data_IF_065781485997
#
_entry.id   IF_065781485997
#
_cell.length_a   1.000
_cell.length_b   1.000
_cell.length_c   1.000
_cell.angle_alpha   90.00
_cell.angle_beta   90.00
_cell.angle_gamma   90.00
#
_symmetry.space_group_name_H-M   'P 1'
#
loop_
_entity.id
_entity.type
_entity.pdbx_description
1 polymer ?
2 non-polymer ?
3 non-polymer ?
4 non-polymer ?
5 non-polymer ?
6 water ?
#
# COMPACT_ATOMS: atom_id res chain seq x y z
N UNK A 14 -25.75 17.67 21.81
CA UNK A 14 -26.33 16.34 21.94
C UNK A 14 -25.30 15.24 22.14
N UNK A 15 -24.18 15.57 22.78
CA UNK A 15 -23.18 14.56 23.13
C UNK A 15 -23.59 13.76 24.37
N UNK A 16 -23.56 12.44 24.27
CA UNK A 16 -23.90 11.61 25.41
C UNK A 16 -22.62 11.05 26.02
N UNK A 17 -22.49 11.13 27.34
CA UNK A 17 -21.31 10.56 27.98
C UNK A 17 -21.67 9.19 28.50
N UNK A 18 -20.76 8.25 28.31
CA UNK A 18 -20.89 6.87 28.75
C UNK A 18 -19.52 6.41 29.19
N UNK A 19 -19.33 6.31 30.50
CA UNK A 19 -18.00 6.12 31.06
C UNK A 19 -17.16 7.30 30.62
N UNK A 20 -15.99 6.98 30.07
CA UNK A 20 -15.03 7.99 29.62
C UNK A 20 -15.15 8.27 28.14
N UNK A 21 -16.18 7.71 27.50
CA UNK A 21 -16.40 7.91 26.07
C UNK A 21 -17.56 8.86 25.81
N UNK A 22 -17.57 9.44 24.62
CA UNK A 22 -18.65 10.33 24.18
C UNK A 22 -19.26 9.82 22.88
N UNK A 23 -20.59 9.84 22.83
CA UNK A 23 -21.34 9.37 21.68
C UNK A 23 -22.29 10.43 21.15
N UNK A 24 -22.24 10.66 19.84
CA UNK A 24 -23.11 11.66 19.21
C UNK A 24 -23.89 11.08 18.04
N UNK A 25 -25.20 11.22 18.04
CA UNK A 25 -25.96 10.73 16.90
C UNK A 25 -25.81 11.70 15.73
N UNK A 26 -25.48 11.18 14.55
CA UNK A 26 -25.27 12.03 13.38
C UNK A 26 -26.42 11.93 12.38
N UNK A 27 -27.11 10.81 12.40
CA UNK A 27 -28.17 10.50 11.45
C UNK A 27 -29.03 9.43 12.10
N UNK A 28 -30.24 9.17 11.56
CA UNK A 28 -31.12 8.19 12.22
C UNK A 28 -30.47 6.82 12.51
N UNK A 29 -29.52 6.40 11.67
CA UNK A 29 -28.87 5.10 11.86
C UNK A 29 -27.34 5.20 12.02
N UNK A 30 -26.84 6.38 12.36
CA UNK A 30 -25.39 6.57 12.46
C UNK A 30 -24.99 7.38 13.69
N UNK A 31 -24.01 6.88 14.44
CA UNK A 31 -23.48 7.58 15.59
C UNK A 31 -21.95 7.70 15.47
N UNK A 32 -21.41 8.76 16.07
CA UNK A 32 -19.97 8.92 16.20
C UNK A 32 -19.52 8.53 17.61
N UNK A 33 -18.50 7.68 17.72
CA UNK A 33 -17.95 7.36 19.03
C UNK A 33 -16.63 8.10 19.21
N UNK A 34 -16.37 8.58 20.43
CA UNK A 34 -15.16 9.35 20.70
C UNK A 34 -14.48 8.84 21.98
N UNK A 35 -13.20 8.54 21.89
CA UNK A 35 -12.44 8.10 23.04
C UNK A 35 -11.21 8.99 23.17
N UNK A 36 -10.60 8.99 24.35
CA UNK A 36 -9.49 9.90 24.63
C UNK A 36 -8.29 9.15 25.17
N UNK A 37 -7.11 9.61 24.80
CA UNK A 37 -5.90 9.09 25.37
C UNK A 37 -5.02 10.24 25.82
N UNK A 38 -4.63 10.21 27.09
CA UNK A 38 -3.72 11.21 27.61
C UNK A 38 -2.35 10.87 27.06
N UNK A 39 -1.72 11.82 26.40
CA UNK A 39 -0.34 11.62 26.00
C UNK A 39 0.48 12.56 26.87
N UNK A 40 1.54 12.03 27.49
CA UNK A 40 2.30 12.75 28.52
C UNK A 40 2.91 14.05 28.02
N UNK A 41 2.56 15.16 28.69
CA UNK A 41 3.10 16.45 28.29
C UNK A 41 2.17 17.19 27.37
N UNK A 42 1.30 16.44 26.68
CA UNK A 42 0.47 17.00 25.63
C UNK A 42 -1.03 16.98 25.91
N UNK A 43 -1.45 16.11 26.83
CA UNK A 43 -2.85 16.01 27.22
C UNK A 43 -3.67 15.00 26.46
N UNK A 44 -4.98 15.01 26.72
CA UNK A 44 -5.91 14.05 26.13
C UNK A 44 -6.20 14.32 24.65
N UNK A 45 -6.06 13.27 23.84
CA UNK A 45 -6.33 13.38 22.42
C UNK A 45 -7.59 12.61 22.06
N UNK A 46 -8.52 13.28 21.39
CA UNK A 46 -9.76 12.62 21.00
C UNK A 46 -9.54 11.86 19.70
N UNK A 47 -10.25 10.74 19.57
CA UNK A 47 -10.28 9.98 18.32
C UNK A 47 -11.70 9.51 18.09
N UNK A 48 -12.18 9.72 16.87
CA UNK A 48 -13.55 9.41 16.51
C UNK A 48 -13.65 8.18 15.63
N UNK A 49 -14.73 7.43 15.79
CA UNK A 49 -15.09 6.39 14.84
C UNK A 49 -16.60 6.43 14.65
N UNK A 50 -17.16 5.43 13.98
CA UNK A 50 -18.59 5.42 13.67
C UNK A 50 -19.25 4.14 14.12
N UNK A 51 -20.56 4.25 14.38
CA UNK A 51 -21.39 3.10 14.67
C UNK A 51 -22.56 3.20 13.71
N UNK A 52 -22.86 2.13 12.99
CA UNK A 52 -23.92 2.18 12.00
C UNK A 52 -24.97 1.10 12.23
N UNK A 53 -26.24 1.50 12.33
CA UNK A 53 -27.33 0.52 12.42
C UNK A 53 -27.83 0.17 11.03
N UNK A 54 -27.70 -1.10 10.66
CA UNK A 54 -28.10 -1.59 9.34
C UNK A 54 -29.07 -2.75 9.47
N UNK A 55 -30.36 -2.42 9.47
CA UNK A 55 -31.39 -3.41 9.69
C UNK A 55 -31.30 -4.00 11.09
N UNK A 56 -31.08 -5.30 11.15
CA UNK A 56 -31.05 -6.01 12.42
C UNK A 56 -29.66 -6.23 12.99
N UNK A 57 -28.70 -5.42 12.56
CA UNK A 57 -27.32 -5.57 13.00
C UNK A 57 -26.60 -4.23 13.08
N UNK A 58 -25.46 -4.22 13.78
CA UNK A 58 -24.70 -3.00 13.97
C UNK A 58 -23.31 -3.19 13.38
N UNK A 59 -22.83 -2.15 12.68
CA UNK A 59 -21.49 -2.16 12.10
C UNK A 59 -20.66 -1.04 12.72
N UNK A 60 -19.40 -1.33 13.00
CA UNK A 60 -18.53 -0.38 13.67
C UNK A 60 -17.36 0.01 12.77
N UNK A 61 -17.01 1.30 12.70
CA UNK A 61 -15.80 1.75 12.00
C UNK A 61 -14.79 2.29 13.01
N UNK A 62 -13.65 1.59 13.11
CA UNK A 62 -12.54 1.88 14.03
C UNK A 62 -12.82 1.52 15.50
N UNK A 63 -11.78 1.05 16.19
CA UNK A 63 -11.84 0.80 17.62
C UNK A 63 -11.56 2.11 18.34
N UNK A 64 -11.62 2.09 19.67
CA UNK A 64 -11.14 3.21 20.48
C UNK A 64 -9.64 3.03 20.72
N UNK A 65 -9.01 3.88 21.53
CA UNK A 65 -7.54 3.77 21.75
C UNK A 65 -7.15 2.45 22.43
N UNK A 66 -7.98 1.98 23.34
CA UNK A 66 -7.64 0.79 24.14
C UNK A 66 -8.71 -0.26 24.08
N UNK A 67 -8.37 -1.45 24.58
CA UNK A 67 -9.32 -2.55 24.75
C UNK A 67 -10.47 -2.18 25.67
N UNK A 68 -10.13 -1.61 26.83
CA UNK A 68 -11.14 -1.25 27.81
C UNK A 68 -12.15 -0.26 27.24
N UNK A 69 -11.64 0.74 26.51
CA UNK A 69 -12.50 1.75 25.90
C UNK A 69 -13.37 1.14 24.81
N UNK A 70 -12.83 0.20 24.05
CA UNK A 70 -13.58 -0.42 22.97
C UNK A 70 -14.68 -1.32 23.52
N UNK A 71 -14.42 -1.97 24.65
CA UNK A 71 -15.46 -2.76 25.32
C UNK A 71 -16.61 -1.85 25.73
N UNK A 72 -16.30 -0.61 26.09
CA UNK A 72 -17.34 0.36 26.45
C UNK A 72 -18.18 0.77 25.24
N UNK A 73 -17.58 0.82 24.06
CA UNK A 73 -18.36 1.05 22.84
C UNK A 73 -19.39 -0.08 22.69
N UNK A 74 -18.95 -1.32 22.87
CA UNK A 74 -19.84 -2.48 22.76
C UNK A 74 -20.92 -2.44 23.85
N UNK A 75 -20.54 -1.96 25.03
CA UNK A 75 -21.51 -1.80 26.13
C UNK A 75 -22.55 -0.73 25.79
N UNK A 76 -22.08 0.41 25.27
CA UNK A 76 -22.98 1.48 24.83
C UNK A 76 -23.96 1.00 23.76
N UNK A 77 -23.45 0.23 22.80
CA UNK A 77 -24.27 -0.33 21.75
C UNK A 77 -25.35 -1.25 22.34
N UNK A 78 -24.95 -2.07 23.30
CA UNK A 78 -25.90 -2.97 23.95
C UNK A 78 -27.06 -2.20 24.56
N UNK A 79 -26.76 -1.08 25.20
CA UNK A 79 -27.78 -0.30 25.88
C UNK A 79 -28.64 0.57 24.97
N UNK A 80 -28.01 1.22 24.01
CA UNK A 80 -28.72 2.22 23.21
C UNK A 80 -29.35 1.66 21.95
N UNK A 81 -28.75 0.63 21.38
CA UNK A 81 -29.25 0.05 20.12
C UNK A 81 -29.81 -1.36 20.33
N UNK A 82 -29.13 -2.14 21.18
CA UNK A 82 -29.54 -3.49 21.53
C UNK A 82 -29.72 -4.40 20.31
N UNK A 83 -28.73 -4.39 19.44
CA UNK A 83 -28.66 -5.25 18.27
C UNK A 83 -27.24 -5.80 18.20
N UNK A 84 -27.05 -7.01 17.67
CA UNK A 84 -25.71 -7.63 17.59
C UNK A 84 -24.77 -6.83 16.70
N UNK A 85 -23.50 -6.74 17.09
CA UNK A 85 -22.47 -6.11 16.25
C UNK A 85 -21.96 -7.18 15.29
N UNK A 86 -22.25 -6.99 14.01
CA UNK A 86 -21.95 -8.02 13.01
C UNK A 86 -20.48 -8.00 12.57
N UNK A 87 -19.90 -6.80 12.47
CA UNK A 87 -18.53 -6.67 12.01
C UNK A 87 -17.96 -5.29 12.32
N UNK A 88 -16.64 -5.18 12.22
CA UNK A 88 -15.94 -3.91 12.36
C UNK A 88 -14.87 -3.79 11.28
N UNK A 89 -14.68 -2.57 10.80
CA UNK A 89 -13.63 -2.23 9.84
C UNK A 89 -12.70 -1.21 10.50
N UNK A 90 -11.39 -1.41 10.40
CA UNK A 90 -10.48 -0.45 11.00
C UNK A 90 -9.67 0.19 9.87
N UNK A 91 -9.37 1.48 9.99
CA UNK A 91 -8.99 2.23 8.79
C UNK A 91 -7.49 2.38 8.57
N UNK A 92 -6.66 2.14 9.59
CA UNK A 92 -5.23 1.89 9.37
C UNK A 92 -4.57 1.44 10.67
N UNK A 93 -3.32 1.01 10.58
CA UNK A 93 -2.63 0.39 11.70
C UNK A 93 -1.95 1.41 12.62
N UNK A 94 -2.76 2.25 13.25
CA UNK A 94 -2.28 3.12 14.33
C UNK A 94 -3.15 2.86 15.56
N UNK A 95 -2.65 3.26 16.73
CA UNK A 95 -3.32 2.92 17.99
C UNK A 95 -4.73 3.50 18.09
N UNK A 96 -4.96 4.68 17.53
CA UNK A 96 -6.28 5.29 17.69
C UNK A 96 -7.33 4.56 16.87
N UNK A 97 -6.90 3.83 15.85
CA UNK A 97 -7.84 3.08 15.01
C UNK A 97 -7.87 1.56 15.29
N UNK A 98 -6.77 0.99 15.78
CA UNK A 98 -6.73 -0.48 16.02
C UNK A 98 -6.33 -0.87 17.43
N UNK A 99 -6.25 0.10 18.33
CA UNK A 99 -5.80 -0.12 19.69
C UNK A 99 -6.65 -1.07 20.50
N UNK A 100 -7.93 -1.19 20.12
CA UNK A 100 -8.85 -2.01 20.87
C UNK A 100 -9.29 -3.29 20.20
N UNK A 101 -8.48 -3.83 19.29
CA UNK A 101 -8.88 -5.02 18.53
C UNK A 101 -9.24 -6.22 19.43
N UNK A 102 -8.51 -6.39 20.54
CA UNK A 102 -8.77 -7.52 21.45
C UNK A 102 -10.18 -7.51 22.01
N UNK A 103 -10.73 -6.32 22.26
CA UNK A 103 -12.08 -6.22 22.79
C UNK A 103 -13.10 -6.75 21.79
N UNK A 104 -12.83 -6.53 20.50
CA UNK A 104 -13.73 -7.03 19.46
C UNK A 104 -13.63 -8.55 19.28
N UNK A 105 -12.42 -9.06 19.25
CA UNK A 105 -12.22 -10.49 19.06
C UNK A 105 -12.70 -11.24 20.29
N UNK A 106 -12.54 -10.65 21.47
CA UNK A 106 -13.04 -11.27 22.70
C UNK A 106 -14.55 -11.46 22.65
N UNK A 107 -15.22 -10.56 21.94
CA UNK A 107 -16.68 -10.59 21.82
C UNK A 107 -17.17 -11.37 20.61
N UNK A 108 -16.23 -11.93 19.87
CA UNK A 108 -16.56 -12.73 18.70
C UNK A 108 -17.00 -11.93 17.49
N UNK A 109 -16.55 -10.67 17.42
CA UNK A 109 -16.91 -9.80 16.28
C UNK A 109 -15.87 -9.90 15.18
N UNK A 110 -16.33 -10.20 13.97
CA UNK A 110 -15.45 -10.31 12.79
C UNK A 110 -14.88 -8.96 12.43
N UNK A 111 -13.56 -8.91 12.23
CA UNK A 111 -12.89 -7.64 11.99
C UNK A 111 -12.21 -7.64 10.64
N UNK A 112 -12.22 -6.48 10.00
CA UNK A 112 -11.67 -6.29 8.66
C UNK A 112 -10.72 -5.10 8.62
N UNK A 113 -9.64 -5.25 7.87
CA UNK A 113 -8.70 -4.17 7.66
C UNK A 113 -8.06 -4.30 6.29
N UNK A 114 -7.51 -3.21 5.77
CA UNK A 114 -6.66 -3.30 4.59
C UNK A 114 -5.62 -4.41 4.83
N UNK A 115 -5.39 -5.28 3.84
CA UNK A 115 -4.35 -6.31 3.93
C UNK A 115 -3.02 -5.71 4.41
N UNK A 116 -2.67 -4.54 3.88
CA UNK A 116 -1.44 -3.86 4.29
C UNK A 116 -1.48 -3.46 5.78
N UNK A 117 -2.64 -3.04 6.28
CA UNK A 117 -2.77 -2.72 7.71
C UNK A 117 -2.48 -3.96 8.56
N UNK A 118 -3.01 -5.10 8.12
CA UNK A 118 -2.79 -6.34 8.84
C UNK A 118 -1.33 -6.78 8.76
N UNK A 119 -0.69 -6.48 7.64
CA UNK A 119 0.73 -6.81 7.48
C UNK A 119 1.59 -5.93 8.38
N UNK A 120 1.18 -4.67 8.53
CA UNK A 120 1.90 -3.73 9.36
C UNK A 120 1.60 -3.85 10.87
N UNK A 121 0.44 -4.40 11.22
CA UNK A 121 -0.02 -4.35 12.62
C UNK A 121 1.02 -4.87 13.64
N UNK A 122 1.60 -6.07 13.41
CA UNK A 122 2.61 -6.53 14.39
C UNK A 122 3.79 -5.57 14.59
N UNK A 123 4.28 -4.93 13.53
CA UNK A 123 5.37 -3.96 13.63
C UNK A 123 4.97 -2.73 14.43
N UNK A 124 3.67 -2.42 14.40
CA UNK A 124 3.14 -1.25 15.08
C UNK A 124 2.64 -1.57 16.48
N UNK A 125 2.73 -2.82 16.89
CA UNK A 125 2.26 -3.24 18.20
C UNK A 125 0.75 -3.43 18.27
N UNK A 126 0.13 -3.64 17.10
CA UNK A 126 -1.31 -3.81 17.03
C UNK A 126 -1.68 -5.27 16.82
N UNK A 127 -2.89 -5.62 17.18
CA UNK A 127 -3.43 -6.93 16.84
C UNK A 127 -4.08 -6.82 15.47
N UNK A 128 -3.72 -7.74 14.55
CA UNK A 128 -4.26 -7.69 13.19
C UNK A 128 -5.72 -8.05 13.18
N UNK A 129 -6.47 -7.53 12.22
CA UNK A 129 -7.88 -7.89 12.05
C UNK A 129 -7.95 -9.33 11.60
N UNK A 130 -9.11 -9.96 11.79
CA UNK A 130 -9.29 -11.36 11.42
C UNK A 130 -9.29 -11.54 9.91
N UNK A 131 -9.68 -10.50 9.17
CA UNK A 131 -9.82 -10.58 7.73
C UNK A 131 -9.17 -9.41 6.99
N UNK A 132 -8.74 -9.66 5.76
CA UNK A 132 -8.07 -8.67 4.93
C UNK A 132 -8.90 -8.16 3.76
N UNK A 133 -8.96 -6.84 3.61
CA UNK A 133 -9.57 -6.22 2.42
C UNK A 133 -8.51 -5.96 1.37
N UNK A 134 -8.86 -6.19 0.10
CA UNK A 134 -7.98 -5.76 -0.98
C UNK A 134 -8.72 -4.83 -1.93
N UNK A 135 -7.98 -4.12 -2.76
CA UNK A 135 -8.57 -3.02 -3.51
C UNK A 135 -8.23 -3.05 -4.98
N UNK A 136 -9.18 -2.63 -5.80
CA UNK A 136 -8.95 -2.52 -7.24
C UNK A 136 -8.00 -1.36 -7.53
N UNK A 137 -7.50 -1.29 -8.76
CA UNK A 137 -6.61 -0.20 -9.16
C UNK A 137 -7.34 1.14 -9.11
N UNK A 138 -8.67 1.15 -9.12
CA UNK A 138 -9.37 2.42 -8.99
C UNK A 138 -9.70 2.76 -7.54
N UNK A 139 -9.26 1.92 -6.60
CA UNK A 139 -9.40 2.23 -5.19
C UNK A 139 -10.60 1.63 -4.47
N UNK A 140 -11.58 1.15 -5.22
CA UNK A 140 -12.76 0.57 -4.57
C UNK A 140 -12.41 -0.82 -4.07
N UNK A 141 -12.96 -1.17 -2.91
CA UNK A 141 -12.70 -2.49 -2.34
C UNK A 141 -13.19 -3.57 -3.30
N UNK A 142 -12.44 -4.67 -3.36
CA UNK A 142 -12.88 -5.86 -4.07
C UNK A 142 -14.04 -6.49 -3.31
N UNK A 143 -15.22 -6.54 -3.94
CA UNK A 143 -16.46 -6.98 -3.30
C UNK A 143 -16.36 -8.35 -2.62
N UNK A 144 -15.53 -9.23 -3.16
CA UNK A 144 -15.37 -10.56 -2.56
C UNK A 144 -14.71 -10.49 -1.18
N UNK A 145 -13.93 -9.44 -0.91
CA UNK A 145 -13.25 -9.32 0.37
C UNK A 145 -14.09 -8.55 1.39
N UNK A 146 -15.16 -7.90 0.92
CA UNK A 146 -16.05 -7.15 1.80
C UNK A 146 -17.48 -7.65 1.67
N UNK A 147 -17.73 -8.88 2.11
CA UNK A 147 -19.06 -9.45 1.97
C UNK A 147 -19.99 -8.94 3.06
N UNK A 148 -21.23 -8.65 2.70
CA UNK A 148 -22.24 -8.27 3.67
C UNK A 148 -21.82 -7.03 4.47
N UNK A 149 -21.24 -6.04 3.78
CA UNK A 149 -20.83 -4.81 4.45
C UNK A 149 -21.98 -3.81 4.54
N UNK A 150 -23.13 -4.17 3.99
CA UNK A 150 -24.32 -3.32 4.07
C UNK A 150 -24.06 -1.95 3.48
N UNK A 151 -24.33 -0.90 4.25
CA UNK A 151 -24.11 0.44 3.74
C UNK A 151 -22.65 0.90 3.74
N UNK A 152 -21.72 0.11 4.29
CA UNK A 152 -20.33 0.56 4.36
C UNK A 152 -19.67 0.41 2.99
N UNK A 153 -19.25 1.53 2.39
CA UNK A 153 -18.54 1.52 1.12
C UNK A 153 -17.09 1.90 1.33
N UNK A 154 -16.21 0.91 1.27
CA UNK A 154 -14.81 1.13 1.62
C UNK A 154 -13.98 1.50 0.39
N UNK A 155 -13.18 2.56 0.54
CA UNK A 155 -12.40 3.10 -0.56
C UNK A 155 -10.96 3.33 -0.10
N UNK A 156 -9.99 2.86 -0.87
CA UNK A 156 -8.58 3.16 -0.61
C UNK A 156 -8.15 4.30 -1.53
N UNK A 157 -7.88 5.49 -0.95
CA UNK A 157 -7.67 6.68 -1.76
C UNK A 157 -6.23 6.83 -2.24
N UNK A 158 -5.36 5.97 -1.72
CA UNK A 158 -3.96 6.07 -2.00
C UNK A 158 -3.27 6.52 -0.75
N UNK A 159 -1.94 6.47 -0.77
CA UNK A 159 -1.15 6.81 0.42
C UNK A 159 -1.24 8.29 0.79
N UNK A 160 -1.33 8.56 2.09
CA UNK A 160 -1.45 9.93 2.54
C UNK A 160 -0.98 10.03 3.96
N UNK A 161 -1.94 9.95 4.87
CA UNK A 161 -1.62 9.89 6.28
C UNK A 161 -0.71 8.69 6.58
N UNK A 162 -1.06 7.53 6.03
CA UNK A 162 -0.16 6.37 6.02
C UNK A 162 -0.29 5.70 4.66
N UNK A 163 0.51 4.66 4.42
CA UNK A 163 0.41 3.91 3.16
C UNK A 163 -0.86 3.06 3.09
N UNK A 164 -1.39 2.71 4.26
CA UNK A 164 -2.50 1.75 4.33
C UNK A 164 -3.87 2.40 4.60
N UNK A 165 -3.94 3.71 4.81
CA UNK A 165 -5.18 4.36 5.18
C UNK A 165 -6.36 4.11 4.26
N UNK A 166 -7.49 3.74 4.83
CA UNK A 166 -8.68 3.59 4.01
C UNK A 166 -9.80 4.47 4.53
N UNK A 167 -10.84 4.63 3.72
CA UNK A 167 -11.96 5.51 4.04
C UNK A 167 -13.26 4.78 3.82
N UNK A 168 -14.34 5.29 4.42
CA UNK A 168 -15.62 4.60 4.36
C UNK A 168 -16.78 5.58 4.12
N UNK A 169 -17.59 5.32 3.09
CA UNK A 169 -18.81 6.09 2.92
C UNK A 169 -19.99 5.29 3.47
N UNK A 170 -20.99 5.99 4.00
CA UNK A 170 -22.18 5.30 4.52
C UNK A 170 -23.32 5.48 3.55
N UNK A 171 -23.60 4.43 2.81
CA UNK A 171 -24.60 4.46 1.76
C UNK A 171 -25.98 4.83 2.27
N UNK A 172 -26.65 5.72 1.54
CA UNK A 172 -27.97 6.16 1.94
C UNK A 172 -27.98 7.29 2.96
N UNK A 173 -26.80 7.81 3.31
CA UNK A 173 -26.72 8.95 4.24
C UNK A 173 -25.84 10.02 3.61
N UNK A 174 -25.70 11.14 4.29
CA UNK A 174 -24.83 12.20 3.76
C UNK A 174 -23.39 12.10 4.26
N UNK A 175 -23.05 10.96 4.86
CA UNK A 175 -21.85 10.83 5.66
C UNK A 175 -20.73 10.02 5.00
N UNK A 176 -19.51 10.54 5.05
CA UNK A 176 -18.33 9.77 4.64
C UNK A 176 -17.25 9.97 5.69
N UNK A 177 -16.51 8.92 5.97
CA UNK A 177 -15.51 8.93 7.02
C UNK A 177 -14.12 8.93 6.40
N UNK A 178 -13.37 9.99 6.64
CA UNK A 178 -12.03 10.12 6.09
C UNK A 178 -10.93 9.65 7.03
N UNK A 179 -11.28 9.25 8.25
CA UNK A 179 -10.29 8.77 9.21
C UNK A 179 -9.25 9.84 9.52
N UNK A 180 -7.98 9.45 9.60
CA UNK A 180 -6.94 10.45 9.93
C UNK A 180 -6.40 11.11 8.66
N UNK A 181 -6.89 10.70 7.49
CA UNK A 181 -6.46 11.34 6.25
C UNK A 181 -6.95 12.79 6.13
N UNK A 182 -8.17 13.05 6.57
CA UNK A 182 -8.80 14.36 6.40
C UNK A 182 -8.76 15.12 7.74
N UNK A 183 -8.35 16.39 7.69
CA UNK A 183 -8.43 17.28 8.84
C UNK A 183 -9.51 18.32 8.61
N UNK A 184 -10.03 18.95 9.66
CA UNK A 184 -11.13 19.88 9.41
C UNK A 184 -10.61 21.21 8.83
N UNK A 185 -11.53 22.03 8.36
CA UNK A 185 -11.16 23.25 7.63
C UNK A 185 -10.45 24.27 8.54
N UNK A 186 -10.49 24.07 9.85
CA UNK A 186 -9.82 24.96 10.78
C UNK A 186 -8.43 24.45 11.20
N UNK A 187 -8.03 23.30 10.68
CA UNK A 187 -6.76 22.68 11.11
C UNK A 187 -5.55 23.48 10.67
N UNK A 188 -4.58 23.54 11.57
CA UNK A 188 -3.30 24.18 11.31
C UNK A 188 -2.36 23.37 10.43
N UNK A 189 -2.25 22.08 10.76
CA UNK A 189 -1.30 21.20 10.11
C UNK A 189 -1.96 19.88 9.79
N UNK A 190 -1.22 18.97 9.15
CA UNK A 190 -1.76 17.67 8.81
C UNK A 190 -1.49 16.68 9.96
N UNK A 191 -1.04 17.22 11.09
CA UNK A 191 -0.79 16.40 12.26
C UNK A 191 0.45 15.54 12.13
N UNK A 192 0.31 14.26 12.49
CA UNK A 192 1.41 13.32 12.46
C UNK A 192 1.79 12.94 11.03
N UNK A 193 2.97 13.39 10.60
CA UNK A 193 3.48 13.04 9.28
C UNK A 193 4.60 12.01 9.38
N UNK A 194 4.73 11.40 10.55
CA UNK A 194 5.77 10.42 10.77
C UNK A 194 5.70 9.27 9.78
N UNK A 195 4.49 8.81 9.48
CA UNK A 195 4.29 7.67 8.59
C UNK A 195 3.77 8.08 7.21
N UNK A 196 3.74 9.39 6.96
CA UNK A 196 3.02 9.95 5.81
C UNK A 196 3.73 9.90 4.48
N UNK A 197 2.93 9.90 3.40
CA UNK A 197 3.40 10.03 2.04
C UNK A 197 3.12 11.44 1.55
N UNK A 198 4.10 12.34 1.68
CA UNK A 198 3.87 13.76 1.39
C UNK A 198 3.76 14.05 -0.10
N UNK A 199 4.29 13.15 -0.94
CA UNK A 199 4.18 13.33 -2.39
C UNK A 199 2.76 13.08 -2.90
N UNK A 200 2.08 12.08 -2.34
CA UNK A 200 0.78 11.66 -2.87
C UNK A 200 -0.42 12.06 -2.01
N UNK A 201 -0.18 12.61 -0.83
CA UNK A 201 -1.22 12.98 0.13
C UNK A 201 -2.34 13.83 -0.51
N UNK A 202 -1.96 14.87 -1.24
CA UNK A 202 -2.92 15.80 -1.80
C UNK A 202 -3.84 15.07 -2.77
N UNK A 203 -3.26 14.24 -3.63
CA UNK A 203 -4.05 13.48 -4.60
C UNK A 203 -4.97 12.48 -3.91
N UNK A 204 -4.49 11.89 -2.82
CA UNK A 204 -5.29 10.91 -2.07
C UNK A 204 -6.49 11.59 -1.38
N UNK A 205 -6.27 12.76 -0.82
CA UNK A 205 -7.37 13.52 -0.23
C UNK A 205 -8.43 13.89 -1.29
N UNK A 206 -8.00 14.35 -2.47
CA UNK A 206 -8.96 14.69 -3.52
C UNK A 206 -9.65 13.45 -4.04
N UNK A 207 -8.94 12.32 -4.09
CA UNK A 207 -9.54 11.06 -4.53
C UNK A 207 -10.68 10.63 -3.59
N UNK A 208 -10.49 10.80 -2.27
CA UNK A 208 -11.53 10.53 -1.29
C UNK A 208 -12.78 11.41 -1.58
N UNK A 209 -12.57 12.69 -1.83
CA UNK A 209 -13.66 13.58 -2.21
C UNK A 209 -14.41 13.15 -3.47
N UNK A 210 -13.66 12.71 -4.48
CA UNK A 210 -14.24 12.28 -5.75
C UNK A 210 -14.97 10.94 -5.63
N UNK A 211 -14.52 10.11 -4.69
CA UNK A 211 -15.10 8.80 -4.46
C UNK A 211 -16.47 8.92 -3.81
N UNK A 212 -16.66 9.96 -2.99
CA UNK A 212 -17.94 10.18 -2.33
C UNK A 212 -18.52 11.57 -2.59
N UNK A 213 -19.01 11.78 -3.81
CA UNK A 213 -19.51 13.11 -4.19
C UNK A 213 -20.83 13.45 -3.50
N UNK A 214 -21.56 12.46 -3.00
CA UNK A 214 -22.85 12.76 -2.40
C UNK A 214 -22.67 13.15 -0.94
N UNK A 215 -21.50 12.87 -0.37
CA UNK A 215 -21.31 13.13 1.06
C UNK A 215 -21.21 14.62 1.40
N UNK A 216 -22.10 15.10 2.26
CA UNK A 216 -22.07 16.50 2.68
C UNK A 216 -21.60 16.65 4.13
N UNK A 217 -21.58 15.54 4.86
CA UNK A 217 -21.05 15.52 6.22
C UNK A 217 -19.78 14.67 6.27
N UNK A 218 -18.65 15.30 6.53
CA UNK A 218 -17.38 14.58 6.55
C UNK A 218 -16.93 14.36 8.00
N UNK A 219 -16.87 13.08 8.37
CA UNK A 219 -16.43 12.67 9.70
C UNK A 219 -14.96 12.31 9.62
N UNK A 220 -14.20 12.74 10.61
CA UNK A 220 -12.78 12.48 10.63
C UNK A 220 -12.31 12.12 12.05
N UNK A 221 -11.08 11.65 12.15
CA UNK A 221 -10.62 11.09 13.41
C UNK A 221 -10.48 12.10 14.54
N UNK A 222 -9.96 13.28 14.22
CA UNK A 222 -9.56 14.18 15.30
C UNK A 222 -10.21 15.56 15.23
N UNK A 223 -11.41 15.61 14.66
CA UNK A 223 -12.23 16.83 14.69
C UNK A 223 -13.69 16.48 14.60
N UNK A 224 -14.54 17.37 15.10
CA UNK A 224 -16.00 17.22 14.93
C UNK A 224 -16.31 17.20 13.44
N UNK A 225 -17.45 16.60 13.04
CA UNK A 225 -17.80 16.51 11.61
C UNK A 225 -17.82 17.88 10.92
N UNK A 226 -17.35 17.94 9.68
CA UNK A 226 -17.26 19.20 8.95
C UNK A 226 -17.97 19.02 7.60
N UNK A 227 -18.04 20.11 6.82
CA UNK A 227 -18.57 20.05 5.46
C UNK A 227 -17.48 19.59 4.49
N UNK A 228 -17.81 19.51 3.20
CA UNK A 228 -16.81 19.05 2.20
C UNK A 228 -15.59 19.96 2.11
N UNK A 229 -15.68 21.17 2.66
CA UNK A 229 -14.53 22.09 2.71
C UNK A 229 -13.32 21.47 3.39
N UNK A 230 -13.55 20.59 4.35
CA UNK A 230 -12.47 19.86 5.02
C UNK A 230 -11.59 19.08 4.04
N UNK A 231 -12.22 18.48 3.03
CA UNK A 231 -11.46 17.70 2.06
C UNK A 231 -10.55 18.60 1.24
N UNK A 232 -11.14 19.67 0.71
CA UNK A 232 -10.41 20.62 -0.12
C UNK A 232 -9.34 21.36 0.66
N UNK A 233 -9.64 21.78 1.89
CA UNK A 233 -8.66 22.46 2.70
C UNK A 233 -7.48 21.54 3.04
N UNK A 234 -7.78 20.29 3.36
CA UNK A 234 -6.74 19.29 3.60
C UNK A 234 -5.86 19.10 2.35
N UNK A 235 -6.48 19.01 1.19
CA UNK A 235 -5.76 18.81 -0.05
C UNK A 235 -4.83 19.99 -0.34
N UNK A 236 -5.29 21.21 -0.04
CA UNK A 236 -4.47 22.38 -0.35
C UNK A 236 -3.32 22.56 0.63
N UNK A 237 -3.51 22.13 1.87
CA UNK A 237 -2.40 22.05 2.82
C UNK A 237 -1.38 21.00 2.37
N UNK A 238 -1.87 19.87 1.88
CA UNK A 238 -0.97 18.83 1.40
C UNK A 238 -0.20 19.28 0.17
N UNK A 239 -0.82 20.11 -0.67
CA UNK A 239 -0.19 20.67 -1.87
C UNK A 239 1.15 21.32 -1.58
N UNK A 240 1.28 21.93 -0.40
CA UNK A 240 2.48 22.65 -0.02
C UNK A 240 3.58 21.74 0.52
N UNK A 241 3.24 20.48 0.75
CA UNK A 241 4.23 19.51 1.24
C UNK A 241 4.98 18.83 0.10
N UNK A 242 4.58 19.10 -1.14
CA UNK A 242 5.20 18.44 -2.30
C UNK A 242 6.41 19.22 -2.80
N UNK B 14 31.47 -11.31 -20.69
CA UNK B 14 30.51 -11.92 -21.57
C UNK B 14 29.15 -11.23 -21.63
N UNK B 15 29.15 -9.92 -21.41
CA UNK B 15 27.92 -9.13 -21.53
C UNK B 15 27.57 -8.95 -22.99
N UNK B 16 26.30 -9.16 -23.33
CA UNK B 16 25.80 -8.99 -24.69
C UNK B 16 25.06 -7.65 -24.85
N UNK B 17 25.27 -7.00 -25.98
CA UNK B 17 24.57 -5.76 -26.32
C UNK B 17 23.53 -5.92 -27.45
N UNK B 18 22.43 -5.18 -27.33
CA UNK B 18 21.44 -5.04 -28.39
C UNK B 18 20.99 -3.59 -28.32
N UNK B 19 21.44 -2.78 -29.28
CA UNK B 19 21.19 -1.35 -29.21
C UNK B 19 21.81 -0.69 -27.98
N UNK B 20 20.95 -0.05 -27.17
CA UNK B 20 21.40 0.66 -25.97
C UNK B 20 21.33 -0.22 -24.73
N UNK B 21 20.97 -1.49 -24.91
CA UNK B 21 20.86 -2.39 -23.76
C UNK B 21 21.99 -3.40 -23.65
N UNK B 22 22.20 -3.82 -22.41
CA UNK B 22 23.24 -4.79 -22.07
C UNK B 22 22.57 -5.95 -21.33
N UNK B 23 22.98 -7.16 -21.66
CA UNK B 23 22.39 -8.35 -21.07
C UNK B 23 23.48 -9.18 -20.44
N UNK B 24 23.28 -9.61 -19.20
CA UNK B 24 24.26 -10.45 -18.51
C UNK B 24 23.55 -11.69 -18.03
N UNK B 25 24.05 -12.86 -18.40
CA UNK B 25 23.43 -14.09 -17.94
C UNK B 25 23.83 -14.38 -16.49
N UNK B 26 22.84 -14.67 -15.65
CA UNK B 26 23.08 -14.86 -14.22
C UNK B 26 22.98 -16.32 -13.82
N UNK B 27 22.22 -17.08 -14.60
CA UNK B 27 21.91 -18.46 -14.30
C UNK B 27 21.48 -19.06 -15.63
N UNK B 28 21.39 -20.40 -15.73
CA UNK B 28 21.06 -21.04 -17.01
C UNK B 28 19.82 -20.52 -17.76
N UNK B 29 18.81 -20.07 -17.02
CA UNK B 29 17.58 -19.56 -17.62
C UNK B 29 17.25 -18.16 -17.16
N UNK B 30 18.26 -17.43 -16.69
CA UNK B 30 18.01 -16.09 -16.16
C UNK B 30 19.05 -15.11 -16.68
N UNK B 31 18.58 -13.98 -17.19
CA UNK B 31 19.44 -12.89 -17.62
C UNK B 31 19.03 -11.63 -16.91
N UNK B 32 20.00 -10.75 -16.69
CA UNK B 32 19.71 -9.41 -16.22
C UNK B 32 19.70 -8.43 -17.41
N UNK B 33 18.65 -7.60 -17.53
CA UNK B 33 18.71 -6.56 -18.55
C UNK B 33 19.04 -5.22 -17.90
N UNK B 34 19.84 -4.41 -18.59
CA UNK B 34 20.31 -3.14 -18.07
C UNK B 34 20.15 -2.06 -19.12
N UNK B 35 19.51 -0.97 -18.75
CA UNK B 35 19.31 0.18 -19.62
C UNK B 35 19.80 1.42 -18.88
N UNK B 36 20.01 2.51 -19.62
CA UNK B 36 20.61 3.70 -19.04
C UNK B 36 19.83 4.96 -19.35
N UNK B 37 19.75 5.86 -18.38
CA UNK B 37 19.18 7.18 -18.60
C UNK B 37 20.10 8.27 -18.06
N UNK B 38 20.50 9.17 -18.93
CA UNK B 38 21.29 10.32 -18.51
C UNK B 38 20.48 11.43 -17.86
N UNK B 39 20.83 11.77 -16.62
CA UNK B 39 20.37 13.03 -16.06
C UNK B 39 21.47 14.02 -15.77
N UNK B 40 21.28 15.27 -16.20
CA UNK B 40 22.25 16.36 -16.03
C UNK B 40 22.50 16.55 -14.54
N UNK B 41 23.77 16.55 -14.15
CA UNK B 41 24.13 16.66 -12.74
C UNK B 41 24.51 15.33 -12.11
N UNK B 42 23.98 14.23 -12.66
CA UNK B 42 24.27 12.89 -12.13
C UNK B 42 25.01 11.98 -13.09
N UNK B 43 24.85 12.21 -14.38
CA UNK B 43 25.46 11.32 -15.35
C UNK B 43 24.48 10.20 -15.65
N UNK B 44 24.96 9.19 -16.36
CA UNK B 44 24.12 8.08 -16.78
C UNK B 44 23.73 7.19 -15.61
N UNK B 45 22.44 6.89 -15.51
CA UNK B 45 21.95 6.03 -14.43
C UNK B 45 21.52 4.68 -15.00
N UNK B 46 22.03 3.60 -14.42
CA UNK B 46 21.70 2.25 -14.83
C UNK B 46 20.42 1.74 -14.16
N UNK B 47 19.69 0.87 -14.84
CA UNK B 47 18.54 0.21 -14.23
C UNK B 47 18.48 -1.23 -14.68
N UNK B 48 18.33 -2.14 -13.74
CA UNK B 48 18.30 -3.58 -14.03
C UNK B 48 16.91 -4.16 -13.88
N UNK B 49 16.62 -5.15 -14.72
CA UNK B 49 15.44 -5.98 -14.59
C UNK B 49 15.86 -7.37 -14.97
N UNK B 50 14.90 -8.28 -15.08
CA UNK B 50 15.19 -9.69 -15.32
C UNK B 50 14.45 -10.29 -16.51
N UNK B 51 15.06 -11.32 -17.09
CA UNK B 51 14.44 -12.12 -18.13
C UNK B 51 14.54 -13.59 -17.73
N UNK B 52 13.42 -14.29 -17.74
CA UNK B 52 13.42 -15.67 -17.26
C UNK B 52 12.87 -16.62 -18.31
N UNK B 53 13.65 -17.64 -18.66
CA UNK B 53 13.18 -18.69 -19.56
C UNK B 53 12.52 -19.78 -18.74
N UNK B 54 11.23 -20.00 -18.98
CA UNK B 54 10.43 -21.01 -18.28
C UNK B 54 9.79 -21.96 -19.27
N UNK B 55 10.48 -23.06 -19.55
CA UNK B 55 10.01 -24.01 -20.55
C UNK B 55 9.97 -23.37 -21.93
N UNK B 56 8.79 -23.33 -22.53
CA UNK B 56 8.67 -22.81 -23.89
C UNK B 56 8.29 -21.35 -23.93
N UNK B 57 8.54 -20.64 -22.83
CA UNK B 57 8.13 -19.24 -22.80
C UNK B 57 9.08 -18.41 -21.96
N UNK B 58 8.96 -17.10 -22.13
CA UNK B 58 9.82 -16.15 -21.45
C UNK B 58 8.98 -15.20 -20.60
N UNK B 59 9.48 -14.88 -19.41
CA UNK B 59 8.84 -13.93 -18.52
C UNK B 59 9.77 -12.75 -18.27
N UNK B 60 9.21 -11.55 -18.20
CA UNK B 60 10.03 -10.37 -18.01
C UNK B 60 9.69 -9.70 -16.68
N UNK B 61 10.71 -9.32 -15.93
CA UNK B 61 10.50 -8.51 -14.74
C UNK B 61 11.07 -7.13 -14.98
N UNK B 62 10.18 -6.14 -14.97
CA UNK B 62 10.44 -4.71 -15.20
C UNK B 62 10.71 -4.29 -16.64
N UNK B 63 10.27 -3.08 -16.97
CA UNK B 63 10.59 -2.52 -18.28
C UNK B 63 11.95 -1.83 -18.17
N UNK B 64 12.42 -1.33 -19.31
CA UNK B 64 13.58 -0.44 -19.32
C UNK B 64 13.06 0.97 -19.07
N UNK B 65 13.93 1.98 -19.15
CA UNK B 65 13.51 3.36 -18.89
C UNK B 65 12.46 3.90 -19.85
N UNK B 66 12.57 3.51 -21.12
CA UNK B 66 11.72 4.04 -22.16
C UNK B 66 11.10 2.94 -22.99
N UNK B 67 10.10 3.30 -23.79
CA UNK B 67 9.48 2.38 -24.75
C UNK B 67 10.47 1.82 -25.76
N UNK B 68 11.27 2.69 -26.35
CA UNK B 68 12.25 2.26 -27.34
C UNK B 68 13.24 1.27 -26.73
N UNK B 69 13.69 1.55 -25.52
CA UNK B 69 14.61 0.64 -24.84
C UNK B 69 13.95 -0.70 -24.52
N UNK B 70 12.67 -0.66 -24.17
CA UNK B 70 11.95 -1.90 -23.85
C UNK B 70 11.72 -2.73 -25.11
N UNK B 71 11.49 -2.05 -26.22
CA UNK B 71 11.40 -2.74 -27.51
C UNK B 71 12.71 -3.45 -27.83
N UNK B 72 13.83 -2.87 -27.42
CA UNK B 72 15.12 -3.48 -27.66
C UNK B 72 15.29 -4.78 -26.85
N UNK B 73 14.77 -4.80 -25.62
CA UNK B 73 14.75 -6.01 -24.83
C UNK B 73 14.00 -7.13 -25.55
N UNK B 74 12.82 -6.77 -26.06
CA UNK B 74 11.97 -7.74 -26.74
C UNK B 74 12.58 -8.29 -28.02
N UNK B 75 13.27 -7.44 -28.76
CA UNK B 75 13.95 -7.89 -29.98
C UNK B 75 15.15 -8.78 -29.67
N UNK B 76 15.89 -8.44 -28.63
CA UNK B 76 16.98 -9.28 -28.15
C UNK B 76 16.48 -10.65 -27.70
N UNK B 77 15.35 -10.67 -27.02
CA UNK B 77 14.77 -11.93 -26.57
C UNK B 77 14.47 -12.82 -27.77
N UNK B 78 13.85 -12.20 -28.77
CA UNK B 78 13.47 -12.90 -29.98
C UNK B 78 14.70 -13.47 -30.67
N UNK B 79 15.77 -12.69 -30.65
CA UNK B 79 16.99 -13.06 -31.37
C UNK B 79 17.79 -14.14 -30.64
N UNK B 80 17.96 -13.99 -29.32
CA UNK B 80 18.83 -14.88 -28.55
C UNK B 80 18.13 -16.11 -27.95
N UNK B 81 16.87 -15.96 -27.60
CA UNK B 81 16.11 -17.03 -26.94
C UNK B 81 15.07 -17.63 -27.88
N UNK B 82 14.44 -16.76 -28.66
CA UNK B 82 13.43 -17.17 -29.65
C UNK B 82 12.31 -18.01 -29.03
N UNK B 83 11.73 -17.49 -27.95
CA UNK B 83 10.52 -18.01 -27.34
C UNK B 83 9.58 -16.83 -27.07
N UNK B 84 8.25 -17.07 -27.11
CA UNK B 84 7.30 -15.99 -26.86
C UNK B 84 7.37 -15.48 -25.41
N UNK B 85 7.23 -14.17 -25.27
CA UNK B 85 7.14 -13.53 -23.96
C UNK B 85 5.69 -13.58 -23.50
N UNK B 86 5.44 -14.37 -22.45
CA UNK B 86 4.09 -14.65 -22.00
C UNK B 86 3.52 -13.53 -21.14
N UNK B 87 4.38 -12.94 -20.33
CA UNK B 87 3.91 -11.91 -19.41
C UNK B 87 5.06 -11.12 -18.84
N UNK B 88 4.71 -9.98 -18.27
CA UNK B 88 5.69 -9.17 -17.60
C UNK B 88 5.09 -8.69 -16.30
N UNK B 89 5.93 -8.61 -15.29
CA UNK B 89 5.60 -8.05 -13.98
C UNK B 89 6.50 -6.84 -13.76
N UNK B 90 5.92 -5.71 -13.33
CA UNK B 90 6.71 -4.51 -13.07
C UNK B 90 6.60 -4.19 -11.57
N UNK B 91 7.66 -3.70 -10.95
CA UNK B 91 7.76 -3.78 -9.48
C UNK B 91 7.38 -2.53 -8.67
N UNK B 92 7.30 -1.36 -9.32
CA UNK B 92 6.62 -0.21 -8.73
C UNK B 92 6.46 0.89 -9.77
N UNK B 93 5.67 1.92 -9.45
CA UNK B 93 5.30 2.90 -10.45
C UNK B 93 6.29 4.05 -10.55
N UNK B 94 7.53 3.73 -10.92
CA UNK B 94 8.54 4.73 -11.26
C UNK B 94 9.03 4.45 -12.68
N UNK B 95 9.63 5.46 -13.30
CA UNK B 95 10.01 5.37 -14.70
C UNK B 95 11.00 4.24 -15.00
N UNK B 96 11.89 3.92 -14.07
CA UNK B 96 12.87 2.90 -14.40
C UNK B 96 12.23 1.50 -14.47
N UNK B 97 11.07 1.30 -13.84
CA UNK B 97 10.40 -0.01 -13.86
C UNK B 97 9.18 -0.08 -14.78
N UNK B 98 8.53 1.05 -15.00
CA UNK B 98 7.31 1.09 -15.79
C UNK B 98 7.39 2.07 -16.95
N UNK B 99 8.59 2.57 -17.21
CA UNK B 99 8.74 3.56 -18.26
C UNK B 99 8.40 3.03 -19.64
N UNK B 100 8.52 1.73 -19.83
CA UNK B 100 8.30 1.14 -21.14
C UNK B 100 7.02 0.32 -21.30
N UNK B 101 5.99 0.62 -20.51
CA UNK B 101 4.76 -0.17 -20.54
C UNK B 101 4.11 -0.20 -21.94
N UNK B 102 4.15 0.92 -22.63
CA UNK B 102 3.57 1.03 -23.97
C UNK B 102 4.16 0.04 -24.96
N UNK B 103 5.47 -0.20 -24.85
CA UNK B 103 6.14 -1.15 -25.74
C UNK B 103 5.70 -2.59 -25.47
N UNK B 104 5.46 -2.90 -24.19
CA UNK B 104 5.04 -4.25 -23.83
C UNK B 104 3.66 -4.53 -24.39
N UNK B 105 2.79 -3.53 -24.26
CA UNK B 105 1.41 -3.66 -24.72
C UNK B 105 1.37 -3.73 -26.25
N UNK B 106 2.22 -2.96 -26.92
CA UNK B 106 2.31 -3.00 -28.40
C UNK B 106 2.72 -4.36 -28.91
N UNK B 107 3.49 -5.08 -28.11
CA UNK B 107 3.99 -6.40 -28.48
C UNK B 107 3.07 -7.53 -28.04
N UNK B 108 1.92 -7.18 -27.47
CA UNK B 108 0.95 -8.18 -27.05
C UNK B 108 1.32 -8.94 -25.79
N UNK B 109 2.12 -8.32 -24.92
CA UNK B 109 2.53 -8.98 -23.69
C UNK B 109 1.59 -8.58 -22.54
N UNK B 110 1.03 -9.58 -21.86
CA UNK B 110 0.15 -9.35 -20.72
C UNK B 110 0.98 -8.80 -19.57
N UNK B 111 0.53 -7.71 -18.97
CA UNK B 111 1.32 -7.05 -17.93
C UNK B 111 0.63 -7.05 -16.58
N UNK B 112 1.44 -7.21 -15.54
CA UNK B 112 0.96 -7.30 -14.16
C UNK B 112 1.73 -6.36 -13.25
N UNK B 113 1.01 -5.75 -12.33
CA UNK B 113 1.64 -4.90 -11.32
C UNK B 113 0.80 -4.90 -10.06
N UNK B 114 1.40 -4.54 -8.95
CA UNK B 114 0.64 -4.29 -7.72
C UNK B 114 -0.55 -3.36 -8.03
N UNK B 115 -1.74 -3.69 -7.53
CA UNK B 115 -2.90 -2.82 -7.69
C UNK B 115 -2.55 -1.39 -7.34
N UNK B 116 -1.77 -1.22 -6.28
CA UNK B 116 -1.36 0.11 -5.83
C UNK B 116 -0.46 0.79 -6.87
N UNK B 117 0.42 0.03 -7.52
CA UNK B 117 1.23 0.59 -8.61
C UNK B 117 0.36 1.09 -9.74
N UNK B 118 -0.67 0.32 -10.09
CA UNK B 118 -1.60 0.72 -11.14
C UNK B 118 -2.43 1.95 -10.76
N UNK B 119 -2.75 2.09 -9.48
CA UNK B 119 -3.47 3.26 -8.97
C UNK B 119 -2.60 4.51 -8.97
N UNK B 120 -1.33 4.33 -8.65
CA UNK B 120 -0.40 5.45 -8.62
C UNK B 120 0.09 5.86 -10.01
N UNK B 121 0.02 4.94 -10.97
CA UNK B 121 0.71 5.14 -12.25
C UNK B 121 0.34 6.47 -12.94
N UNK B 122 -0.97 6.80 -13.06
CA UNK B 122 -1.29 8.09 -13.71
C UNK B 122 -0.68 9.33 -13.05
N UNK B 123 -0.66 9.37 -11.72
CA UNK B 123 -0.08 10.49 -10.99
C UNK B 123 1.40 10.62 -11.28
N UNK B 124 2.03 9.49 -11.59
CA UNK B 124 3.47 9.42 -11.77
C UNK B 124 3.87 9.63 -13.23
N UNK B 125 2.87 9.79 -14.10
CA UNK B 125 3.13 9.93 -15.53
C UNK B 125 3.42 8.60 -16.21
N UNK B 126 2.97 7.52 -15.58
CA UNK B 126 3.15 6.16 -16.10
C UNK B 126 1.86 5.56 -16.66
N UNK B 127 2.01 4.58 -17.54
CA UNK B 127 0.90 3.77 -18.03
C UNK B 127 0.67 2.55 -17.13
N UNK B 128 -0.57 2.32 -16.71
CA UNK B 128 -0.88 1.19 -15.82
C UNK B 128 -0.74 -0.17 -16.53
N UNK B 129 -0.47 -1.22 -15.75
CA UNK B 129 -0.45 -2.59 -16.26
C UNK B 129 -1.89 -3.01 -16.57
N UNK B 130 -2.05 -4.02 -17.42
CA UNK B 130 -3.38 -4.52 -17.75
C UNK B 130 -4.06 -5.29 -16.61
N UNK B 131 -3.26 -5.81 -15.69
CA UNK B 131 -3.79 -6.61 -14.59
C UNK B 131 -3.18 -6.17 -13.28
N UNK B 132 -3.95 -6.30 -12.21
CA UNK B 132 -3.54 -5.92 -10.87
C UNK B 132 -3.28 -7.15 -10.00
N UNK B 133 -2.12 -7.16 -9.33
CA UNK B 133 -1.81 -8.16 -8.32
C UNK B 133 -2.24 -7.67 -6.95
N UNK B 134 -2.80 -8.55 -6.13
CA UNK B 134 -3.07 -8.21 -4.73
C UNK B 134 -2.40 -9.22 -3.82
N UNK B 135 -2.28 -8.87 -2.55
CA UNK B 135 -1.43 -9.61 -1.63
C UNK B 135 -2.10 -9.93 -0.32
N UNK B 136 -1.76 -11.09 0.21
CA UNK B 136 -2.23 -11.50 1.53
C UNK B 136 -1.56 -10.66 2.59
N UNK B 137 -2.05 -10.77 3.82
CA UNK B 137 -1.49 -10.03 4.94
C UNK B 137 -0.06 -10.50 5.27
N UNK B 138 0.33 -11.68 4.82
CA UNK B 138 1.72 -12.09 5.04
C UNK B 138 2.65 -11.66 3.88
N UNK B 139 2.09 -10.93 2.91
CA UNK B 139 2.88 -10.38 1.82
C UNK B 139 2.95 -11.18 0.53
N UNK B 140 2.56 -12.44 0.57
CA UNK B 140 2.62 -13.27 -0.63
C UNK B 140 1.47 -12.95 -1.55
N UNK B 141 1.74 -12.95 -2.85
CA UNK B 141 0.71 -12.60 -3.84
C UNK B 141 -0.46 -13.60 -3.76
N UNK B 142 -1.67 -13.12 -3.96
CA UNK B 142 -2.83 -14.00 -4.11
C UNK B 142 -2.75 -14.74 -5.45
N UNK B 143 -2.63 -16.07 -5.40
CA UNK B 143 -2.41 -16.89 -6.59
C UNK B 143 -3.43 -16.66 -7.70
N UNK B 144 -4.66 -16.33 -7.34
CA UNK B 144 -5.69 -16.09 -8.35
C UNK B 144 -5.39 -14.85 -9.19
N UNK B 145 -4.62 -13.90 -8.63
CA UNK B 145 -4.30 -12.69 -9.36
C UNK B 145 -3.01 -12.82 -10.17
N UNK B 146 -2.25 -13.89 -9.91
CA UNK B 146 -0.99 -14.13 -10.60
C UNK B 146 -1.03 -15.50 -11.27
N UNK B 147 -1.89 -15.66 -12.28
CA UNK B 147 -2.01 -16.99 -12.86
C UNK B 147 -0.86 -17.34 -13.81
N UNK B 148 -0.42 -18.60 -13.76
CA UNK B 148 0.61 -19.11 -14.66
C UNK B 148 1.92 -18.32 -14.57
N UNK B 149 2.34 -18.01 -13.35
CA UNK B 149 3.58 -17.25 -13.17
C UNK B 149 4.82 -18.14 -13.14
N UNK B 150 4.63 -19.45 -13.27
CA UNK B 150 5.76 -20.36 -13.31
C UNK B 150 6.67 -20.25 -12.10
N UNK B 151 7.97 -20.04 -12.34
CA UNK B 151 8.95 -19.95 -11.24
C UNK B 151 8.96 -18.62 -10.50
N UNK B 152 8.20 -17.64 -10.99
CA UNK B 152 8.16 -16.31 -10.39
C UNK B 152 7.36 -16.33 -9.09
N UNK B 153 8.03 -16.01 -7.99
CA UNK B 153 7.38 -15.95 -6.69
C UNK B 153 7.30 -14.50 -6.26
N UNK B 154 6.11 -13.92 -6.33
CA UNK B 154 5.97 -12.49 -6.08
C UNK B 154 5.62 -12.20 -4.63
N UNK B 155 6.36 -11.27 -4.01
CA UNK B 155 6.21 -10.95 -2.60
C UNK B 155 6.17 -9.44 -2.38
N UNK B 156 5.17 -8.98 -1.63
CA UNK B 156 5.08 -7.58 -1.22
C UNK B 156 5.61 -7.45 0.21
N UNK B 157 6.78 -6.82 0.38
CA UNK B 157 7.49 -6.78 1.67
C UNK B 157 7.03 -5.69 2.63
N UNK B 158 6.17 -4.79 2.16
CA UNK B 158 5.76 -3.64 2.93
C UNK B 158 6.38 -2.41 2.31
N UNK B 159 5.93 -1.23 2.74
CA UNK B 159 6.40 0.06 2.18
C UNK B 159 7.85 0.31 2.57
N UNK B 160 8.61 0.85 1.62
CA UNK B 160 10.02 1.12 1.82
C UNK B 160 10.44 2.19 0.84
N UNK B 161 11.00 1.78 -0.29
CA UNK B 161 11.33 2.71 -1.38
C UNK B 161 10.07 3.47 -1.83
N UNK B 162 8.99 2.73 -2.00
CA UNK B 162 7.68 3.30 -2.25
C UNK B 162 6.67 2.48 -1.47
N UNK B 163 5.43 2.93 -1.49
CA UNK B 163 4.35 2.22 -0.83
C UNK B 163 3.99 0.93 -1.58
N UNK B 164 4.28 0.90 -2.87
CA UNK B 164 3.83 -0.19 -3.74
C UNK B 164 4.90 -1.20 -4.14
N UNK B 165 6.13 -1.00 -3.74
CA UNK B 165 7.22 -1.83 -4.19
C UNK B 165 7.03 -3.32 -3.95
N UNK B 166 7.17 -4.13 -4.98
CA UNK B 166 7.13 -5.57 -4.82
C UNK B 166 8.46 -6.21 -5.25
N UNK B 167 8.62 -7.46 -4.86
CA UNK B 167 9.88 -8.17 -5.10
C UNK B 167 9.57 -9.52 -5.67
N UNK B 168 10.57 -10.16 -6.29
CA UNK B 168 10.34 -11.42 -6.98
C UNK B 168 11.51 -12.41 -6.78
N UNK B 169 11.18 -13.61 -6.35
CA UNK B 169 12.19 -14.68 -6.26
C UNK B 169 12.02 -15.60 -7.43
N UNK B 170 13.11 -16.21 -7.88
CA UNK B 170 13.05 -17.17 -8.98
C UNK B 170 13.25 -18.59 -8.48
N UNK B 171 12.18 -19.37 -8.44
CA UNK B 171 12.26 -20.75 -7.97
C UNK B 171 13.20 -21.55 -8.85
N UNK B 172 14.00 -22.39 -8.21
CA UNK B 172 14.97 -23.20 -8.92
C UNK B 172 16.30 -22.49 -9.12
N UNK B 173 16.41 -21.30 -8.56
CA UNK B 173 17.67 -20.55 -8.62
C UNK B 173 18.06 -20.00 -7.26
N UNK B 174 19.23 -19.38 -7.21
CA UNK B 174 19.71 -18.69 -6.02
C UNK B 174 19.35 -17.20 -6.03
N UNK B 175 18.43 -16.79 -6.90
CA UNK B 175 18.25 -15.38 -7.25
C UNK B 175 16.98 -14.75 -6.66
N UNK B 176 17.14 -13.56 -6.11
CA UNK B 176 15.98 -12.76 -5.69
C UNK B 176 16.18 -11.33 -6.14
N UNK B 177 15.08 -10.73 -6.58
CA UNK B 177 15.11 -9.37 -7.14
C UNK B 177 14.42 -8.40 -6.17
N UNK B 178 15.18 -7.45 -5.63
CA UNK B 178 14.62 -6.48 -4.69
C UNK B 178 14.20 -5.17 -5.34
N UNK B 179 14.47 -5.04 -6.63
CA UNK B 179 14.11 -3.82 -7.33
C UNK B 179 14.84 -2.65 -6.69
N UNK B 180 14.14 -1.55 -6.52
CA UNK B 180 14.76 -0.34 -5.97
C UNK B 180 14.70 -0.28 -4.45
N UNK B 181 14.08 -1.29 -3.83
CA UNK B 181 14.03 -1.36 -2.36
C UNK B 181 15.42 -1.57 -1.79
N UNK B 182 16.19 -2.39 -2.50
CA UNK B 182 17.50 -2.81 -2.06
C UNK B 182 18.60 -2.05 -2.80
N UNK B 183 19.56 -1.52 -2.03
CA UNK B 183 20.79 -0.96 -2.59
C UNK B 183 21.95 -1.88 -2.25
N UNK B 184 23.07 -1.81 -2.98
CA UNK B 184 24.17 -2.74 -2.73
C UNK B 184 24.97 -2.39 -1.46
N UNK B 185 25.85 -3.31 -1.06
CA UNK B 185 26.52 -3.20 0.22
C UNK B 185 27.49 -2.02 0.32
N UNK B 186 27.86 -1.45 -0.82
CA UNK B 186 28.78 -0.31 -0.82
C UNK B 186 28.06 1.04 -0.97
N UNK B 187 26.73 1.02 -1.03
CA UNK B 187 25.97 2.23 -1.25
C UNK B 187 26.06 3.20 -0.08
N UNK B 188 26.19 4.47 -0.44
CA UNK B 188 26.25 5.57 0.53
C UNK B 188 24.88 5.82 1.13
N UNK B 189 23.87 5.82 0.26
CA UNK B 189 22.51 6.20 0.65
C UNK B 189 21.48 5.25 0.07
N UNK B 190 20.23 5.49 0.40
CA UNK B 190 19.12 4.66 -0.06
C UNK B 190 18.51 5.18 -1.36
N UNK B 191 19.20 6.13 -1.99
CA UNK B 191 18.76 6.68 -3.26
C UNK B 191 17.57 7.59 -3.10
N UNK B 192 16.61 7.46 -4.01
CA UNK B 192 15.43 8.32 -3.97
C UNK B 192 14.47 7.97 -2.85
N UNK B 193 14.40 8.84 -1.85
CA UNK B 193 13.51 8.67 -0.72
C UNK B 193 12.33 9.63 -0.79
N UNK B 194 12.13 10.23 -1.97
CA UNK B 194 11.04 11.16 -2.16
C UNK B 194 9.67 10.57 -1.85
N UNK B 195 9.46 9.32 -2.26
CA UNK B 195 8.18 8.63 -2.10
C UNK B 195 8.20 7.59 -0.98
N UNK B 196 9.30 7.57 -0.24
CA UNK B 196 9.57 6.47 0.68
C UNK B 196 8.82 6.56 2.00
N UNK B 197 8.66 5.39 2.62
CA UNK B 197 8.14 5.24 3.97
C UNK B 197 9.35 5.01 4.87
N UNK B 198 9.86 6.08 5.47
CA UNK B 198 11.10 5.98 6.25
C UNK B 198 10.90 5.26 7.57
N UNK B 199 9.67 5.21 8.05
CA UNK B 199 9.40 4.51 9.31
C UNK B 199 9.48 2.99 9.15
N UNK B 200 9.01 2.48 8.02
CA UNK B 200 8.91 1.04 7.82
C UNK B 200 9.96 0.47 6.87
N UNK B 201 10.74 1.35 6.26
CA UNK B 201 11.72 0.92 5.24
C UNK B 201 12.58 -0.24 5.75
N UNK B 202 13.12 -0.10 6.96
CA UNK B 202 14.02 -1.08 7.52
C UNK B 202 13.38 -2.47 7.68
N UNK B 203 12.15 -2.51 8.21
CA UNK B 203 11.44 -3.78 8.38
C UNK B 203 11.08 -4.42 7.03
N UNK B 204 10.77 -3.59 6.05
CA UNK B 204 10.42 -4.10 4.73
C UNK B 204 11.64 -4.73 4.06
N UNK B 205 12.81 -4.08 4.18
CA UNK B 205 14.03 -4.65 3.62
C UNK B 205 14.32 -5.98 4.28
N UNK B 206 14.16 -6.05 5.60
CA UNK B 206 14.37 -7.31 6.31
C UNK B 206 13.32 -8.35 5.96
N UNK B 207 12.08 -7.91 5.74
CA UNK B 207 11.00 -8.82 5.33
C UNK B 207 11.32 -9.48 3.99
N UNK B 208 11.86 -8.69 3.06
CA UNK B 208 12.31 -9.24 1.79
C UNK B 208 13.36 -10.33 2.01
N UNK B 209 14.33 -10.05 2.89
CA UNK B 209 15.37 -11.01 3.20
C UNK B 209 14.78 -12.32 3.73
N UNK B 210 13.81 -12.20 4.63
CA UNK B 210 13.23 -13.39 5.27
C UNK B 210 12.34 -14.21 4.32
N UNK B 211 11.78 -13.55 3.32
CA UNK B 211 10.88 -14.20 2.35
C UNK B 211 11.65 -15.10 1.40
N UNK B 212 12.88 -14.71 1.09
CA UNK B 212 13.75 -15.50 0.23
C UNK B 212 15.06 -15.75 0.97
N UNK B 213 15.02 -16.58 2.03
CA UNK B 213 16.17 -16.70 2.92
C UNK B 213 17.36 -17.44 2.32
N UNK B 214 17.10 -18.25 1.30
CA UNK B 214 18.14 -19.08 0.70
C UNK B 214 18.79 -18.42 -0.50
N UNK B 215 18.23 -17.30 -0.94
CA UNK B 215 18.75 -16.60 -2.11
C UNK B 215 20.09 -15.99 -1.75
N UNK B 216 21.10 -16.30 -2.57
CA UNK B 216 22.46 -15.83 -2.35
C UNK B 216 22.89 -14.75 -3.33
N UNK B 217 22.18 -14.66 -4.45
CA UNK B 217 22.41 -13.61 -5.42
C UNK B 217 21.22 -12.66 -5.42
N UNK B 218 21.49 -11.43 -5.02
CA UNK B 218 20.45 -10.42 -4.91
C UNK B 218 20.59 -9.46 -6.07
N UNK B 219 19.56 -9.41 -6.90
CA UNK B 219 19.53 -8.51 -8.03
C UNK B 219 18.76 -7.26 -7.62
N UNK B 220 19.26 -6.09 -7.99
CA UNK B 220 18.58 -4.86 -7.61
C UNK B 220 18.63 -3.88 -8.77
N UNK B 221 17.89 -2.79 -8.65
CA UNK B 221 17.73 -1.90 -9.79
C UNK B 221 19.00 -1.15 -10.21
N UNK B 222 19.79 -0.67 -9.26
CA UNK B 222 20.86 0.27 -9.60
C UNK B 222 22.24 -0.14 -9.17
N UNK B 223 22.46 -1.45 -9.05
CA UNK B 223 23.79 -1.96 -8.78
C UNK B 223 23.91 -3.33 -9.40
N UNK B 224 25.14 -3.73 -9.70
CA UNK B 224 25.41 -5.10 -10.17
C UNK B 224 24.95 -6.09 -9.10
N UNK B 225 24.68 -7.33 -9.49
CA UNK B 225 24.21 -8.30 -8.47
C UNK B 225 25.17 -8.40 -7.27
N UNK B 226 24.60 -8.52 -6.08
CA UNK B 226 25.39 -8.54 -4.84
C UNK B 226 25.04 -9.78 -4.02
N UNK B 227 25.71 -9.96 -2.88
CA UNK B 227 25.36 -11.00 -1.92
C UNK B 227 24.25 -10.48 -1.00
N UNK B 228 23.83 -11.31 -0.04
CA UNK B 228 22.82 -10.91 0.93
C UNK B 228 23.23 -9.68 1.76
N UNK B 229 24.52 -9.35 1.70
CA UNK B 229 25.02 -8.13 2.35
C UNK B 229 24.23 -6.90 1.91
N UNK B 230 23.74 -6.89 0.66
CA UNK B 230 22.94 -5.77 0.17
C UNK B 230 21.68 -5.61 1.01
N UNK B 231 21.08 -6.73 1.41
CA UNK B 231 19.88 -6.69 2.23
C UNK B 231 20.17 -6.09 3.60
N UNK B 232 21.23 -6.61 4.22
CA UNK B 232 21.63 -6.19 5.56
C UNK B 232 22.07 -4.72 5.58
N UNK B 233 22.86 -4.34 4.60
CA UNK B 233 23.32 -2.96 4.53
C UNK B 233 22.17 -1.99 4.28
N UNK B 234 21.24 -2.37 3.40
CA UNK B 234 20.06 -1.54 3.14
C UNK B 234 19.26 -1.36 4.42
N UNK B 235 19.07 -2.45 5.15
CA UNK B 235 18.29 -2.40 6.40
C UNK B 235 18.94 -1.48 7.42
N UNK B 236 20.26 -1.53 7.51
CA UNK B 236 20.93 -0.72 8.51
C UNK B 236 20.98 0.75 8.12
N UNK B 237 21.03 1.06 6.83
CA UNK B 237 20.90 2.45 6.39
C UNK B 237 19.50 2.98 6.70
N UNK B 238 18.49 2.12 6.47
CA UNK B 238 17.11 2.45 6.75
C UNK B 238 16.85 2.59 8.26
N UNK B 239 17.57 1.82 9.07
CA UNK B 239 17.53 1.93 10.53
C UNK B 239 17.79 3.36 11.01
N UNK B 240 18.69 4.04 10.30
CA UNK B 240 19.10 5.39 10.69
C UNK B 240 18.11 6.45 10.22
N UNK B 241 17.11 6.03 9.46
CA UNK B 241 16.10 6.99 9.00
C UNK B 241 14.98 7.10 10.04
N UNK B 242 15.02 6.23 11.04
CA UNK B 242 13.98 6.20 12.07
C UNK B 242 14.29 7.12 13.25
X LIG C 1 -2.75 7.36 12.10
X LIG D 1 -5.33 9.49 14.09
X LIG E 1 -4.13 12.45 12.83
X LIG E 1 -3.40 12.91 13.72
X LIG E 1 -2.87 14.04 13.56
X LIG E 1 -3.13 12.16 14.79
X LIG E 1 -3.49 10.88 14.78
X LIG E 1 -2.51 12.54 16.00
X LIG E 1 -2.79 11.36 16.92
X LIG E 1 -3.07 10.18 16.01
X LIG E 1 -1.81 9.38 15.63
X LIG E 1 -1.99 8.90 14.17
X LIG E 1 -0.99 9.04 13.41
X LIG E 1 -3.10 8.48 13.80
X LIG E 1 -1.59 8.15 16.54
X LIG E 1 -2.76 7.31 16.58
X LIG E 1 -1.21 8.57 17.97
X LIG E 1 -3.32 14.01 16.75
X LIG E 1 -2.33 15.45 16.20
X LIG E 1 -3.22 16.58 15.68
X LIG E 1 -2.80 17.88 16.24
X LIG E 1 -3.58 18.97 16.17
X LIG E 1 -3.15 20.12 16.70
X LIG F 1 -9.03 22.27 -5.45
X LIG F 1 -7.89 22.81 -4.71
X LIG F 1 -9.19 20.84 -5.20
X LIG F 1 -10.26 22.94 -5.06
X LIG F 1 -8.82 22.48 -6.88
X LIG G 1 11.55 3.90 -7.64
X LIG H 1 14.96 2.90 -9.15
X LIG I 1 16.56 3.75 -6.57
X LIG I 1 17.14 4.80 -6.92
X LIG I 1 18.06 5.25 -6.19
X LIG I 1 16.72 5.42 -8.02
X LIG I 1 15.74 4.86 -8.73
X LIG I 1 17.14 6.63 -8.60
X LIG I 1 16.68 6.49 -10.04
X LIG I 1 15.40 5.73 -9.86
X LIG I 1 14.28 6.63 -9.37
X LIG I 1 13.34 5.77 -8.49
X LIG I 1 13.12 4.59 -8.84
X LIG I 1 12.91 6.30 -7.43
X LIG I 1 13.55 7.26 -10.58
X LIG I 1 12.38 7.92 -10.11
X LIG I 1 13.17 6.20 -11.60
X LIG I 1 18.96 6.81 -8.55
X LIG I 1 19.15 8.01 -7.17
X LIG I 1 20.56 8.05 -6.58
X LIG I 1 21.19 6.73 -6.76
X LIG I 1 22.26 6.55 -7.54
X LIG I 1 22.79 5.33 -7.67
X LIG J 1 12.07 0.12 18.16
#
# INVERSE_FOLDING_TARGET
GEIRPTIGQQMETGDQRFGDLVFRQLAPNVWQHTSYLDMPGFGAVASNGLIVRDGGRVLVVDTAWTDDQTAQILNWIKQEINLPVALAVVTHAHQDKMGGMDALHAAGIATYANALSNQLAPQEGMVAAQHSLTFAANGWVEPATAPNFGPLKVFYPGPGHTSDNITVGIDGTDIAFGGCLIKDSKAKSLGNLGDADTEHYAASARAFGAAFPKASMIVMSHSAPDSRAAITHTARMADKLR
GEIRPTIGQQMETGDQRFGDLVFRQLAPNVWQHTSYLDMPGFGAVASNGLIVRDGGRVLVVDTAWTDDQTAQILNWIKQEINLPVALAVVTHAHQDKMGGMDALHAAGIATYANALSNQLAPQEGMVAAQHSLTFAANGWVEPATAPNFGPLKVFYPGPGHTSDNITVGIDGTDIAFGGCLIKDSKAKSLGNLGDADTEHYAASARAFGAAFPKASMIVMSHSAPDSRAAITHTARMADKLR
ZN ZN
ZN ZN
HIW O31 C31 O32 C3 N4 C2 C1 C5 C6 C7 O71 O72 C61 O62 C62 S21 C22 C23 N24 C25 N26
SO4 S O1 O2 O3 O4
ZN ZN
ZN ZN
HIW O31 C31 O32 C3 N4 C2 C1 C5 C6 C7 O71 O72 C61 O62 C62 S21 C22 C23 N24 C25 N26
CL CL
#
